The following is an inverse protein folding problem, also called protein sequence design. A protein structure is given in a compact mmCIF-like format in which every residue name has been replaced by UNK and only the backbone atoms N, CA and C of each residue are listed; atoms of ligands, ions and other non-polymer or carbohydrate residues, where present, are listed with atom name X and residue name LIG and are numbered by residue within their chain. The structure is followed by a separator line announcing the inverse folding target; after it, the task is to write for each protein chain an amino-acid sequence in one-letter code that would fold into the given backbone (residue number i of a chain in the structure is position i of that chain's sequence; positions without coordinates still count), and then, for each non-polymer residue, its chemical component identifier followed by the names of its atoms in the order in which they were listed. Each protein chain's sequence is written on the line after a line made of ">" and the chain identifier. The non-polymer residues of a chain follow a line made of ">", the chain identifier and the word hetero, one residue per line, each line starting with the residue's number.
data_IF_402455597510
#
_entry.id   IF_402455597510
#
_cell.length_a   1.000
_cell.length_b   1.000
_cell.length_c   1.000
_cell.angle_alpha   90.00
_cell.angle_beta   90.00
_cell.angle_gamma   90.00
#
_symmetry.space_group_name_H-M   'P 1'
#
loop_
_entity.id
_entity.type
_entity.pdbx_description
1 polymer ?
#
# COMPACT_ATOMS: atom_id res chain seq x y z
N UNK A 1 -11.29 10.44 3.34
CA UNK A 1 -10.37 9.25 3.55
C UNK A 1 -9.16 9.31 3.02
N UNK A 2 -8.28 8.35 3.54
CA UNK A 2 -6.60 8.40 2.94
C UNK A 2 -6.91 7.31 1.72
N UNK A 3 -6.06 8.03 0.38
CA UNK A 3 -6.46 6.74 -0.58
C UNK A 3 -4.64 6.43 -0.61
N UNK A 4 -5.42 4.96 -0.78
CA UNK A 4 -4.20 3.92 -0.83
C UNK A 4 -4.22 3.41 -2.33
N UNK A 5 -2.55 3.21 -2.68
CA UNK A 5 -2.24 2.40 -3.97
C UNK A 5 -2.62 0.76 -3.18
N UNK A 6 -2.82 0.05 -4.05
CA UNK A 6 -2.59 -1.31 -4.16
C UNK A 6 -1.62 -2.42 -4.53
N UNK A 7 -1.17 -3.23 -3.94
CA UNK A 7 0.09 -3.84 -4.30
C UNK A 7 -0.44 -5.55 -3.90
N UNK A 8 0.55 -6.25 -4.91
CA UNK A 8 0.09 -7.67 -4.32
C UNK A 8 1.61 -8.45 -4.99
N UNK A 9 2.16 -8.91 -3.53
CA UNK A 9 2.87 -9.54 -3.03
C UNK A 9 2.76 -11.26 -4.36
N UNK A 10 3.89 -11.93 -4.78
CA UNK A 10 3.36 -13.21 -5.62
C UNK A 10 4.61 -14.17 -4.43
N UNK A 11 3.88 -15.71 -5.28
CA UNK A 11 4.56 -16.48 -4.24
C UNK A 11 6.42 -16.34 -3.72
N UNK A 12 6.81 -16.12 -5.41
CA UNK A 12 8.23 -15.50 -5.48
C UNK A 12 8.68 -14.52 -4.46
N UNK A 13 8.17 -13.62 -3.88
CA UNK A 13 8.05 -12.66 -3.08
C UNK A 13 7.98 -11.10 -4.11
N UNK A 14 8.02 -11.10 -5.47
CA UNK A 14 8.37 -10.34 -6.55
C UNK A 14 6.86 -9.63 -6.06
N UNK A 15 6.96 -7.91 -6.06
CA UNK A 15 5.77 -6.94 -5.45
C UNK A 15 5.04 -6.38 -6.66
N UNK A 16 3.93 -6.37 -7.29
CA UNK A 16 3.87 -5.62 -8.45
C UNK A 16 2.71 -4.56 -7.43
N UNK A 17 2.45 -3.20 -8.07
CA UNK A 17 1.25 -2.50 -8.04
C UNK A 17 0.21 -2.33 -8.92
N UNK A 18 -0.62 -2.63 -8.41
CA UNK A 18 -2.31 -2.83 -8.95
C UNK A 18 -2.55 -0.96 -10.09
N UNK A 19 -2.00 -1.17 -11.37
CA UNK A 19 -2.19 -0.42 -12.01
C UNK A 19 -3.90 0.47 -11.66
N UNK A 20 -4.33 1.74 -11.99
CA UNK A 20 -5.88 2.34 -11.63
C UNK A 20 -6.37 1.42 -10.86
N UNK A 21 -6.43 1.22 -9.84
CA UNK A 21 -6.73 0.61 -8.99
C UNK A 21 -5.99 1.36 -7.40
N UNK A 22 -7.60 2.12 -6.27
CA UNK A 22 -7.13 2.67 -5.31
C UNK A 22 -7.92 2.05 -4.11
N UNK A 23 -8.06 2.05 -3.06
CA UNK A 23 -9.05 1.61 -1.99
C UNK A 23 -8.72 3.31 -0.84
N UNK A 24 -9.83 3.47 -0.32
CA UNK A 24 -10.34 3.92 0.60
C UNK A 24 -10.13 3.52 1.51
N UNK A 25 -9.44 3.23 3.21
CA UNK A 25 -9.26 2.63 4.05
C UNK A 25 -9.43 3.60 5.30
N UNK A 26 -9.76 3.45 6.48
CA UNK A 26 -9.37 3.81 7.93
C UNK A 26 -8.09 3.27 8.34
N UNK A 27 -6.94 4.31 8.78
CA UNK A 27 -5.92 4.20 8.53
C UNK A 27 -5.34 3.32 9.83
N UNK A 28 -5.97 3.79 11.04
CA UNK A 28 -5.83 3.09 12.13
C UNK A 28 -6.55 1.02 12.43
N UNK A 29 -7.21 1.08 11.29
CA UNK A 29 -7.37 -0.10 11.16
C UNK A 29 -6.20 -0.77 10.49
N UNK A 30 -5.56 -0.49 9.21
CA UNK A 30 -4.99 -0.84 8.97
C UNK A 30 -3.05 -1.52 9.58
N UNK A 31 -3.35 -0.01 10.46
CA UNK A 31 -2.08 -0.32 11.65
C UNK A 31 -2.27 -1.35 12.35
N UNK A 32 -3.54 -1.23 13.02
CA UNK A 32 -3.73 -2.52 14.21
C UNK A 32 -3.68 -3.75 13.46
N UNK A 33 -4.64 -4.29 12.37
CA UNK A 33 -4.71 -5.84 11.65
C UNK A 33 -3.99 -5.91 10.81
N UNK A 34 -3.31 -5.10 10.04
CA UNK A 34 -2.45 -5.65 8.94
C UNK A 34 -0.84 -5.65 9.14
N UNK A 35 0.39 -6.24 8.87
CA UNK A 35 1.63 -6.29 8.67
C UNK A 35 1.96 -5.36 8.03
N UNK A 36 2.88 -3.98 9.00
CA UNK A 36 3.85 -3.29 8.21
C UNK A 36 4.68 -4.36 7.28
N UNK A 37 5.13 -3.48 6.14
CA UNK A 37 6.40 -3.88 5.46
C UNK A 37 6.88 -2.54 4.57
N UNK A 38 8.26 -2.91 4.25
CA UNK A 38 8.68 -1.71 3.57
C UNK A 38 8.79 -2.20 1.60
N UNK A 39 8.47 -0.94 0.74
CA UNK A 39 8.59 -1.19 -0.70
C UNK A 39 9.89 -0.41 -0.85
N UNK A 40 10.48 -0.75 -2.39
CA UNK A 40 11.71 -0.27 -2.55
C UNK A 40 11.50 -0.49 -4.14
N UNK A 41 12.12 0.65 -5.04
CA UNK A 41 11.76 1.29 -5.92
C UNK A 41 10.44 1.60 -6.43
N UNK A 42 9.43 2.34 -5.46
CA UNK A 42 8.15 2.77 -5.80
C UNK A 42 7.79 3.65 -5.29
N UNK A 43 6.76 4.70 -5.49
CA UNK A 43 6.72 5.66 -4.98
C UNK A 43 6.19 5.99 -3.63
N UNK A 44 6.13 4.85 -2.53
CA UNK A 44 5.10 4.80 -1.59
C UNK A 44 6.20 3.44 -0.68
N UNK A 45 6.84 4.13 0.40
CA UNK A 45 7.88 3.60 1.05
C UNK A 45 7.38 2.08 2.08
N UNK A 46 6.03 2.26 1.98
CA UNK A 46 5.44 1.88 3.50
C UNK A 46 4.46 1.00 2.86
N UNK A 47 3.80 -0.30 3.34
CA UNK A 47 2.63 -0.83 2.65
C UNK A 47 2.29 -2.16 4.49
N UNK A 48 0.83 -1.60 4.09
CA UNK A 48 0.33 -2.97 5.07
C UNK A 48 -0.24 -4.15 4.49
N UNK A 49 0.20 -5.33 4.36
CA UNK A 49 0.23 -6.91 3.50
C UNK A 49 -1.14 -7.38 5.01
N UNK A 50 -2.13 -7.62 4.68
CA UNK A 50 -2.80 -8.71 4.69
C UNK A 50 -2.35 -9.97 5.58
N UNK A 51 -1.24 -10.58 5.05
CA UNK A 51 -0.48 -11.47 5.43
C UNK A 51 1.02 -11.11 5.46
N UNK A 52 1.83 -11.61 6.67
CA UNK A 52 2.90 -11.39 7.42
C UNK A 52 4.01 -12.14 6.13
N UNK A 53 3.74 -12.91 5.73
CA UNK A 53 4.62 -13.86 4.85
C UNK A 53 3.81 -14.01 3.53
N UNK A 54 4.39 -14.93 2.82
CA UNK A 54 3.68 -15.04 1.18
C UNK A 54 3.17 -14.26 0.34
N UNK A 55 2.02 -14.98 -0.65
CA UNK A 55 1.17 -13.83 -1.38
C UNK A 55 0.66 -13.19 -0.67
N UNK A 56 0.36 -11.71 -0.80
CA UNK A 56 -0.78 -11.28 -0.42
C UNK A 56 -1.32 -9.92 -1.14
N UNK A 57 -2.06 -9.15 -0.48
CA UNK A 57 -2.25 -7.88 -0.87
C UNK A 57 -2.22 -6.95 -0.25
N UNK A 58 -1.52 -6.05 -0.54
CA UNK A 58 -1.07 -4.66 0.49
C UNK A 58 -1.71 -3.35 0.03
N UNK A 59 -1.42 -2.35 1.42
CA UNK A 59 -2.00 -0.87 0.93
C UNK A 59 -0.93 -0.11 1.37
N UNK A 60 -0.42 0.70 0.16
CA UNK A 60 0.44 2.00 0.66
C UNK A 60 -0.46 2.97 0.77
N UNK A 61 0.04 3.86 1.55
CA UNK A 61 -0.53 5.47 1.99
C UNK A 61 -0.04 6.33 0.56
N UNK A 62 -0.75 6.96 -0.20
CA UNK A 62 -0.37 7.93 -1.40
C UNK A 62 -0.05 8.98 -0.75
N UNK A 63 1.23 9.69 -0.89
CA UNK A 63 1.34 10.98 -0.59
C UNK A 63 0.48 11.76 -1.58
N UNK A 64 -0.55 12.36 -0.31
CA UNK A 64 -1.76 13.54 -1.05
C UNK A 64 -0.48 14.37 -1.88
N UNK A 65 -1.55 14.71 -3.46
CA UNK A 65 -0.91 15.39 -4.30
C UNK A 65 -0.99 16.77 -4.14
N UNK A 66 -0.42 17.36 -3.32
CA UNK A 66 -0.69 19.09 -2.68
C UNK A 66 -0.79 19.71 -4.06
N UNK A 67 -2.10 20.08 -4.50
CA UNK A 67 -2.02 21.22 -5.49
C UNK A 67 -1.51 22.10 -5.36
N UNK A 68 -0.08 22.55 -6.06
CA UNK A 68 0.31 24.14 -6.15
C UNK A 68 -0.70 24.93 -5.76
N UNK A 69 -1.11 25.74 -4.90
CA UNK A 69 -2.44 26.54 -5.31
C UNK A 69 -1.12 27.65 -5.86
N UNK A 70 -1.72 28.09 -6.76
CA UNK A 70 -0.89 29.15 -8.01
C UNK A 70 -1.68 30.20 -7.43
#
# INVERSE_FOLDING_TARGET
>A
MPNYAVYMRMHTGHVKRVRNFFSNYPHDLLKRYFHQGSLTGFPENTVFWINPEGPSIGFALRPEVRKAVD
#
